data_IF_306902089015
#
_entry.id   IF_306902089015
#
_cell.length_a   1.000
_cell.length_b   1.000
_cell.length_c   1.000
_cell.angle_alpha   90.00
_cell.angle_beta   90.00
_cell.angle_gamma   90.00
#
_symmetry.space_group_name_H-M   'P 1'
#
loop_
_entity.id
_entity.type
_entity.pdbx_description
1 polymer ?
#
# COMPACT_ATOMS: atom_id res chain seq x y z
N UNK A 1 -3.74 10.75 -38.48
CA UNK A 1 -3.10 11.22 -37.02
C UNK A 1 -2.74 10.19 -35.91
N UNK A 2 -1.69 10.62 -34.90
CA UNK A 2 -1.48 9.53 -34.38
C UNK A 2 -0.38 9.72 -33.34
N UNK A 3 -1.23 10.00 -32.08
CA UNK A 3 -0.52 10.58 -30.76
C UNK A 3 0.05 9.54 -29.83
N UNK A 4 1.04 9.92 -29.16
CA UNK A 4 1.27 9.58 -27.73
C UNK A 4 0.96 9.96 -26.66
N UNK A 5 0.58 9.70 -25.50
CA UNK A 5 -0.26 10.71 -24.14
C UNK A 5 0.27 9.27 -22.86
N UNK A 6 0.66 10.21 -22.04
CA UNK A 6 1.28 9.38 -20.90
C UNK A 6 0.35 10.07 -20.03
N UNK A 7 -0.63 9.00 -19.20
CA UNK A 7 -1.57 10.17 -17.84
C UNK A 7 -0.78 8.72 -16.54
N UNK A 8 -1.54 9.61 -15.17
CA UNK A 8 -1.31 9.08 -14.53
C UNK A 8 -1.88 8.81 -13.83
N UNK A 9 -2.50 8.05 -12.82
CA UNK A 9 -3.43 6.84 -12.29
C UNK A 9 -4.94 7.62 -11.93
N UNK A 10 -4.62 9.33 -11.62
CA UNK A 10 -5.63 9.67 -11.31
C UNK A 10 -6.53 10.30 -12.55
N UNK A 11 -6.04 9.92 -13.95
CA UNK A 11 -6.42 10.46 -15.08
C UNK A 11 -5.80 11.90 -15.77
N UNK A 12 -4.75 12.36 -15.11
CA UNK A 12 -4.02 13.52 -15.39
C UNK A 12 -2.76 13.22 -16.89
N UNK A 13 -2.68 14.40 -17.88
CA UNK A 13 -2.01 14.07 -18.71
C UNK A 13 -0.68 14.58 -18.49
N UNK A 14 0.53 13.49 -18.52
CA UNK A 14 1.70 14.23 -18.24
C UNK A 14 2.58 15.16 -19.05
N UNK A 15 1.88 14.18 -20.29
CA UNK A 15 2.51 14.61 -21.48
C UNK A 15 1.92 13.90 -22.93
N UNK A 16 1.94 14.81 -23.85
CA UNK A 16 1.25 14.57 -25.22
C UNK A 16 2.39 14.97 -26.59
N UNK A 17 2.14 14.41 -27.12
CA UNK A 17 3.15 14.72 -28.46
C UNK A 17 2.70 13.73 -29.76
N UNK A 18 2.67 14.67 -31.31
CA UNK A 18 2.38 13.30 -32.32
C UNK A 18 3.28 12.79 -32.48
N UNK A 19 3.19 11.78 -32.80
CA UNK A 19 4.05 10.59 -33.72
C UNK A 19 3.71 10.96 -35.22
N UNK A 20 3.05 11.22 -35.22
CA UNK A 20 2.07 11.43 -37.13
C UNK A 20 1.48 12.42 -37.42
N UNK A 21 0.96 12.93 -38.24
CA UNK A 21 0.36 14.23 -38.72
C UNK A 21 0.06 14.27 -40.16
N UNK A 22 -1.10 13.47 -40.49
CA UNK A 22 -1.37 13.45 -41.92
C UNK A 22 -2.36 14.37 -42.48
N UNK A 23 -2.04 15.59 -42.17
CA UNK A 23 -2.61 17.04 -42.43
C UNK A 23 -2.06 17.88 -42.71
N UNK A 24 -2.19 18.78 -43.82
CA UNK A 24 -1.33 20.01 -44.49
C UNK A 24 -2.37 21.19 -44.26
N UNK A 25 -3.26 21.40 -43.31
CA UNK A 25 -3.78 22.92 -43.09
C UNK A 25 -3.41 22.65 -41.87
N UNK A 26 -2.77 24.07 -41.21
CA UNK A 26 -2.44 24.63 -39.72
C UNK A 26 -1.87 23.23 -38.58
N UNK A 27 -1.42 22.60 -39.30
CA UNK A 27 -0.44 21.91 -38.41
C UNK A 27 0.19 22.10 -36.95
N UNK A 28 1.01 23.53 -37.07
CA UNK A 28 1.50 23.77 -36.29
C UNK A 28 0.16 24.79 -35.24
N UNK A 29 -0.69 24.93 -35.48
CA UNK A 29 -1.73 25.31 -34.46
C UNK A 29 -2.56 23.78 -33.66
N UNK A 30 -2.65 22.65 -34.91
CA UNK A 30 -2.85 21.54 -34.20
C UNK A 30 -1.55 21.09 -33.09
N UNK A 31 -0.54 21.16 -33.19
CA UNK A 31 0.09 20.68 -32.40
C UNK A 31 0.13 21.82 -30.62
N UNK A 32 0.21 22.79 -30.66
CA UNK A 32 0.16 24.09 -29.91
C UNK A 32 -1.14 23.76 -29.49
N UNK A 33 -2.56 23.04 -29.86
CA UNK A 33 -3.64 22.58 -29.19
C UNK A 33 -3.38 21.20 -28.47
N UNK A 34 -2.96 20.30 -28.78
CA UNK A 34 -2.41 19.08 -28.42
C UNK A 34 -1.63 19.26 -27.07
N UNK A 35 -0.32 20.34 -27.13
CA UNK A 35 0.01 20.92 -25.62
C UNK A 35 -0.81 21.40 -25.01
N UNK A 36 -1.37 22.06 -25.11
CA UNK A 36 -2.45 23.00 -24.19
C UNK A 36 -3.48 21.95 -23.17
N UNK A 37 -3.45 20.43 -23.65
CA UNK A 37 -4.20 19.26 -22.88
C UNK A 37 -3.27 18.50 -21.61
N UNK A 38 -1.82 19.14 -21.34
CA UNK A 38 -0.76 18.85 -20.94
C UNK A 38 -0.90 19.95 -19.43
N UNK A 39 -1.09 18.66 -18.53
CA UNK A 39 -1.75 19.07 -16.99
C UNK A 39 -3.36 19.20 -16.83
N UNK A 40 -4.13 18.55 -17.70
CA UNK A 40 -5.80 18.80 -17.69
C UNK A 40 -5.84 17.26 -17.18
N UNK A 41 -7.08 17.08 -17.29
CA UNK A 41 -7.93 16.08 -16.41
C UNK A 41 -8.00 15.14 -18.16
N UNK A 42 -7.94 13.59 -18.16
CA UNK A 42 -8.41 13.48 -19.63
C UNK A 42 -10.29 13.24 -19.74
N UNK A 43 -10.68 13.09 -18.25
CA UNK A 43 -12.36 13.23 -18.20
C UNK A 43 -12.88 14.47 -18.18
N UNK A 44 -12.12 15.26 -18.36
CA UNK A 44 -12.51 16.80 -18.53
C UNK A 44 -11.86 17.58 -19.42
N UNK A 45 -12.06 17.11 -20.95
CA UNK A 45 -11.13 17.86 -21.68
C UNK A 45 -11.15 19.47 -21.64
N UNK A 46 -10.96 20.10 -20.85
CA UNK A 46 -10.70 21.80 -21.10
C UNK A 46 -9.43 22.06 -21.23
N UNK A 47 -8.80 22.91 -22.17
CA UNK A 47 -7.82 23.11 -21.68
C UNK A 47 -6.68 24.04 -21.21
N UNK A 48 -5.57 24.13 -20.88
CA UNK A 48 -4.84 25.04 -20.18
C UNK A 48 -4.45 26.23 -21.28
N UNK A 49 -5.28 27.09 -21.55
CA UNK A 49 -5.52 28.27 -21.98
C UNK A 49 -6.27 28.29 -23.68
N UNK A 50 -6.04 29.34 -24.31
CA UNK A 50 -6.81 29.57 -25.53
C UNK A 50 -6.30 28.71 -26.56
N UNK A 51 -7.17 27.60 -27.37
CA UNK A 51 -7.23 27.12 -28.84
C UNK A 51 -6.98 27.96 -29.36
N UNK A 52 -5.70 27.19 -30.60
CA UNK A 52 -5.51 28.31 -31.97
C UNK A 52 -6.49 27.58 -33.21
N UNK A 53 -6.93 29.09 -33.28
CA UNK A 53 -8.14 29.06 -34.18
C UNK A 53 -7.62 28.56 -35.30
N UNK A 54 -8.35 28.32 -36.68
CA UNK A 54 -8.09 27.73 -37.94
C UNK A 54 -7.72 26.39 -37.95
N UNK A 55 -7.47 25.41 -36.78
CA UNK A 55 -7.39 24.24 -36.52
C UNK A 55 -8.23 23.34 -36.15
N UNK A 56 -10.04 23.46 -36.31
CA UNK A 56 -11.49 22.99 -35.90
C UNK A 56 -11.57 21.01 -36.26
N UNK A 57 -11.35 20.87 -37.26
CA UNK A 57 -11.41 19.68 -37.53
C UNK A 57 -10.77 18.57 -36.64
N UNK A 58 -9.06 18.92 -36.97
CA UNK A 58 -8.13 18.31 -36.18
C UNK A 58 -8.07 18.10 -34.70
N UNK A 59 -8.80 19.69 -34.23
CA UNK A 59 -8.79 19.78 -32.62
C UNK A 59 -10.03 18.71 -32.33
N UNK A 60 -11.27 18.33 -33.34
CA UNK A 60 -12.01 17.54 -32.71
C UNK A 60 -11.80 15.68 -32.71
N UNK A 61 -10.77 15.77 -33.34
CA UNK A 61 -9.88 14.14 -33.83
C UNK A 61 -9.15 14.30 -32.94
N UNK A 62 -8.38 15.32 -32.02
CA UNK A 62 -7.34 15.20 -30.67
C UNK A 62 -8.48 15.09 -29.54
N UNK A 63 -9.73 15.40 -29.63
CA UNK A 63 -10.27 15.54 -28.77
C UNK A 63 -10.99 13.83 -28.82
N UNK A 64 -11.66 13.49 -29.70
CA UNK A 64 -11.68 11.98 -29.92
C UNK A 64 -11.11 10.95 -29.56
N UNK A 65 -9.42 11.35 -29.92
CA UNK A 65 -8.55 10.47 -29.40
C UNK A 65 -8.18 10.42 -27.83
N UNK A 66 -8.20 11.53 -27.25
CA UNK A 66 -8.15 12.33 -25.80
C UNK A 66 -9.52 11.15 -25.19
N UNK A 67 -10.84 11.30 -24.83
CA UNK A 67 -11.68 10.69 -25.19
C UNK A 67 -11.76 8.86 -25.22
N UNK A 68 -11.21 8.05 -26.04
CA UNK A 68 -10.82 6.91 -26.21
C UNK A 68 -9.63 6.41 -25.54
N UNK A 69 -9.08 7.26 -24.86
CA UNK A 69 -7.84 7.43 -23.79
C UNK A 69 -8.57 7.12 -22.42
N UNK A 70 -9.40 8.18 -22.22
CA UNK A 70 -9.73 8.29 -20.95
C UNK A 70 -11.52 7.57 -20.91
N UNK A 71 -11.84 6.40 -21.63
CA UNK A 71 -12.41 5.21 -21.70
C UNK A 71 -11.62 4.19 -21.81
N UNK A 72 -10.30 4.03 -22.50
CA UNK A 72 -9.15 3.07 -22.11
C UNK A 72 -8.96 2.95 -20.44
N UNK A 73 -8.18 4.31 -19.93
CA UNK A 73 -8.27 4.28 -19.11
C UNK A 73 -8.84 4.29 -17.50
N UNK A 74 -10.40 4.40 -17.46
CA UNK A 74 -11.15 3.93 -16.70
C UNK A 74 -11.37 2.32 -16.75
N UNK A 75 -11.39 1.91 -18.07
CA UNK A 75 -11.42 0.15 -17.96
C UNK A 75 -10.15 -0.70 -17.47
N UNK A 76 -9.16 0.37 -17.30
CA UNK A 76 -7.66 0.27 -16.48
C UNK A 76 -7.56 -0.32 -14.97
N UNK A 77 -7.68 -1.70 -14.68
CA UNK A 77 -7.84 -1.31 -12.99
C UNK A 77 -6.78 -1.39 -12.40
N UNK A 78 -6.56 -0.23 -11.60
CA UNK A 78 -5.45 0.23 -11.01
C UNK A 78 -5.45 -0.20 -9.86
N UNK A 79 -4.60 -1.65 -9.97
CA UNK A 79 -4.21 -2.76 -8.66
C UNK A 79 -4.32 -1.65 -7.09
N UNK A 80 -5.08 -2.04 -6.46
CA UNK A 80 -4.61 -1.55 -5.62
C UNK A 80 -3.07 -1.21 -4.39
N UNK A 81 -2.51 -0.41 -4.30
CA UNK A 81 -1.32 -0.60 -3.54
C UNK A 81 -1.42 -1.96 -2.53
N UNK A 82 -0.39 -2.30 -2.89
CA UNK A 82 -0.08 -3.32 -1.91
C UNK A 82 0.70 -3.06 -0.67
N UNK A 83 -0.25 -3.26 0.12
CA UNK A 83 0.22 -2.82 1.94
C UNK A 83 1.16 -2.87 2.64
N UNK A 84 2.34 -3.93 2.01
CA UNK A 84 2.90 -4.57 2.53
C UNK A 84 4.28 -4.99 1.44
N UNK A 85 4.46 -3.75 0.39
CA UNK A 85 5.30 -4.06 -0.48
C UNK A 85 6.93 -3.53 -0.02
N UNK A 86 7.09 -2.86 1.06
CA UNK A 86 8.44 -2.27 1.73
C UNK A 86 9.06 -3.63 2.33
N UNK A 87 7.67 -4.66 2.42
CA UNK A 87 9.01 -5.78 3.43
C UNK A 87 8.77 -6.69 2.51
N UNK A 88 8.20 -6.86 1.23
CA UNK A 88 8.44 -8.03 0.58
C UNK A 88 8.48 -8.59 -0.68
N UNK A 89 8.43 -6.79 -0.96
CA UNK A 89 9.03 -6.07 -2.42
C UNK A 89 7.75 -5.97 -3.41
N UNK A 90 7.92 -5.69 -4.70
CA UNK A 90 7.24 -5.19 -5.85
C UNK A 90 6.41 -6.38 -6.10
N UNK A 91 4.89 -6.52 -6.40
CA UNK A 91 4.16 -7.50 -6.69
C UNK A 91 3.91 -8.79 -6.26
N UNK A 92 4.56 -9.01 -5.01
CA UNK A 92 4.54 -9.77 -4.03
C UNK A 92 3.27 -10.25 -4.00
N UNK A 93 3.25 -11.62 -3.77
CA UNK A 93 1.29 -12.58 -3.19
C UNK A 93 1.25 -13.18 -2.30
N UNK A 94 0.34 -13.25 -1.49
CA UNK A 94 0.35 -13.75 -0.49
C UNK A 94 -0.76 -14.85 -0.39
N UNK A 95 -0.31 -16.95 -0.17
CA UNK A 95 -1.45 -17.41 0.04
C UNK A 95 -1.37 -17.92 1.68
N UNK A 96 -2.30 -18.27 1.82
CA UNK A 96 -2.58 -18.66 3.18
C UNK A 96 -2.04 -19.96 3.17
N UNK A 97 -1.66 -20.88 4.19
CA UNK A 97 -0.80 -21.97 4.49
C UNK A 97 -2.01 -22.72 5.35
N UNK A 98 -2.76 -23.44 4.62
CA UNK A 98 -3.62 -24.62 5.00
C UNK A 98 -2.79 -25.72 5.91
N UNK A 99 -1.61 -25.52 5.66
CA UNK A 99 -0.56 -26.57 6.55
C UNK A 99 -0.95 -26.49 8.31
N UNK A 100 -0.98 -24.63 8.47
CA UNK A 100 -0.82 -24.19 9.91
C UNK A 100 -1.90 -24.95 10.21
N UNK A 101 -1.15 -24.99 11.91
CA UNK A 101 -2.54 -25.05 12.53
C UNK A 101 -2.64 -23.66 13.91
N UNK A 102 -3.47 -23.13 13.55
CA UNK A 102 -4.03 -21.69 14.35
C UNK A 102 -3.98 -22.35 15.60
N UNK A 103 -3.63 -21.02 16.76
CA UNK A 103 -3.29 -21.24 18.28
C UNK A 103 -4.36 -20.19 18.41
N UNK A 104 -4.50 -19.97 19.91
CA UNK A 104 -5.39 -18.61 20.84
C UNK A 104 -4.72 -17.49 20.94
N UNK A 105 -3.88 -17.13 19.62
CA UNK A 105 -2.89 -16.03 19.86
C UNK A 105 -2.65 -16.06 17.98
N UNK A 106 -2.19 -17.02 17.27
CA UNK A 106 -1.90 -16.76 16.07
C UNK A 106 -2.61 -17.37 15.19
N UNK A 107 -3.05 -16.29 14.83
CA UNK A 107 -4.68 -16.80 13.91
C UNK A 107 -4.44 -17.64 12.40
N UNK A 108 -3.59 -16.75 11.68
CA UNK A 108 -3.29 -17.27 10.51
C UNK A 108 -1.34 -17.25 9.88
N UNK A 109 -1.03 -17.96 9.26
CA UNK A 109 -0.05 -17.72 8.40
C UNK A 109 -0.23 -17.86 7.00
N UNK A 110 0.55 -16.80 6.43
CA UNK A 110 0.16 -17.02 5.08
C UNK A 110 1.84 -17.23 4.48
N UNK A 111 2.21 -18.13 3.26
CA UNK A 111 3.43 -18.00 2.17
C UNK A 111 3.52 -16.64 2.01
N UNK A 112 4.61 -15.96 1.52
CA UNK A 112 4.42 -14.98 1.04
C UNK A 112 5.61 -14.92 -0.36
N UNK A 113 4.96 -14.68 -1.66
CA UNK A 113 5.91 -15.26 -3.10
C UNK A 113 6.32 -13.83 -3.42
N UNK A 114 7.73 -13.59 -4.15
CA UNK A 114 7.68 -12.80 -5.43
C UNK A 114 7.24 -12.94 -6.54
N UNK A 115 7.37 -11.97 -8.03
CA UNK A 115 6.80 -12.00 -8.84
C UNK A 115 7.53 -13.10 -9.81
N UNK A 116 8.51 -13.75 -9.19
CA UNK A 116 8.95 -14.88 -9.82
C UNK A 116 8.21 -16.50 -9.20
N UNK A 117 7.51 -15.73 -8.41
CA UNK A 117 6.97 -17.11 -6.90
C UNK A 117 7.72 -17.80 -6.64
N UNK A 118 9.06 -17.22 -5.92
CA UNK A 118 9.31 -18.20 -5.32
C UNK A 118 9.51 -17.12 -3.56
N UNK A 119 9.20 -18.12 -2.48
CA UNK A 119 8.98 -18.22 -1.37
C UNK A 119 10.08 -16.80 -1.01
N UNK A 120 9.09 -16.05 -0.44
CA UNK A 120 10.09 -14.85 0.20
C UNK A 120 10.35 -14.78 1.98
N UNK A 121 8.87 -14.88 2.46
CA UNK A 121 8.85 -14.95 3.46
C UNK A 121 7.51 -15.17 4.17
N UNK A 122 6.88 -15.22 4.87
CA UNK A 122 5.66 -15.45 5.74
C UNK A 122 5.09 -14.25 6.27
N UNK A 123 3.64 -14.45 6.57
CA UNK A 123 2.94 -13.34 7.22
C UNK A 123 1.85 -13.81 8.32
N UNK A 124 2.02 -13.36 9.35
CA UNK A 124 1.26 -13.83 10.42
C UNK A 124 0.07 -12.64 11.08
N UNK A 125 -0.97 -12.95 11.16
CA UNK A 125 -2.21 -12.40 11.93
C UNK A 125 -2.04 -12.74 13.30
N UNK A 126 -2.17 -12.30 14.68
CA UNK A 126 -1.99 -12.17 15.71
C UNK A 126 -3.17 -11.30 16.51
N UNK A 127 -3.67 -11.58 17.61
CA UNK A 127 -4.43 -10.83 18.44
C UNK A 127 -4.02 -11.56 19.46
N UNK A 128 -4.70 -10.72 20.60
CA UNK A 128 -4.45 -10.67 22.20
C UNK A 128 -5.30 -9.83 22.94
N UNK A 129 -6.29 -10.17 23.95
CA UNK A 129 -7.17 -9.63 24.94
C UNK A 129 -6.35 -9.08 25.75
N UNK A 130 -6.10 -7.93 26.28
CA UNK A 130 -6.00 -7.29 27.44
C UNK A 130 -7.10 -6.43 28.42
N UNK A 131 -6.03 -6.01 29.66
CA UNK A 131 -6.60 -4.58 30.13
C UNK A 131 -6.10 -3.84 30.18
N UNK A 132 -6.50 -2.62 29.63
CA UNK A 132 -5.19 -1.35 28.96
C UNK A 132 -4.92 0.09 29.88
N UNK A 133 -6.55 0.02 30.94
CA UNK A 133 -6.96 1.10 32.16
C UNK A 133 -7.25 -0.27 33.19
N UNK A 134 -6.17 0.18 34.62
CA UNK A 134 -6.39 -0.72 35.67
C UNK A 134 -7.33 -0.23 36.23
N UNK A 135 -8.73 0.17 35.73
CA UNK A 135 -10.09 -0.24 36.27
C UNK A 135 -10.37 -1.88 35.83
N UNK A 136 -11.20 -2.35 36.64
CA UNK A 136 -11.73 -3.49 35.94
C UNK A 136 -13.16 -3.27 35.17
N UNK A 137 -12.57 -3.62 33.96
CA UNK A 137 -13.66 -3.87 32.75
C UNK A 137 -13.33 -3.07 31.63
N UNK A 138 -11.99 -2.28 31.25
CA UNK A 138 -11.30 -1.64 30.29
C UNK A 138 -10.74 -2.98 29.88
N UNK A 139 -11.38 -3.57 29.36
CA UNK A 139 -10.60 -4.39 28.14
C UNK A 139 -11.11 -4.18 26.80
N UNK A 140 -9.33 -4.68 25.97
CA UNK A 140 -9.36 -4.21 24.17
C UNK A 140 -8.77 -5.16 23.79
N UNK A 141 -9.03 -5.79 22.68
CA UNK A 141 -8.12 -6.53 21.97
C UNK A 141 -7.54 -5.98 20.77
N UNK A 142 -5.84 -6.38 20.95
CA UNK A 142 -4.86 -5.65 19.91
C UNK A 142 -4.91 -6.89 18.77
N UNK A 143 -4.51 -6.36 17.44
CA UNK A 143 -4.21 -7.37 16.24
C UNK A 143 -2.93 -6.88 16.17
N UNK A 144 -2.02 -7.58 15.39
CA UNK A 144 -0.75 -7.31 14.95
C UNK A 144 -0.56 -8.30 13.90
N UNK A 145 0.08 -7.64 12.88
CA UNK A 145 0.23 -7.99 11.77
C UNK A 145 2.10 -8.40 11.28
N UNK A 146 2.36 -9.35 11.12
CA UNK A 146 4.10 -9.56 11.37
C UNK A 146 4.14 -10.21 9.94
N UNK A 147 4.98 -9.86 9.30
CA UNK A 147 6.42 -9.92 8.28
C UNK A 147 7.74 -11.08 8.78
N UNK A 148 7.43 -12.07 8.26
CA UNK A 148 8.88 -12.33 8.92
C UNK A 148 9.42 -12.94 7.36
N UNK A 149 10.89 -12.93 7.59
CA UNK A 149 11.78 -13.52 6.34
C UNK A 149 11.70 -14.62 6.59
N UNK A 150 12.47 -15.84 5.44
CA UNK A 150 13.03 -17.04 5.56
C UNK A 150 13.43 -17.60 6.85
N UNK A 151 14.44 -16.46 7.61
CA UNK A 151 14.88 -16.77 8.66
C UNK A 151 14.56 -16.42 9.60
N UNK A 152 13.25 -15.78 9.81
CA UNK A 152 13.19 -15.78 11.04
C UNK A 152 12.78 -13.62 11.31
N UNK A 153 13.94 -13.11 10.57
CA UNK A 153 13.86 -11.82 10.79
C UNK A 153 12.88 -11.19 10.18
N UNK A 154 12.50 -10.19 11.55
CA UNK A 154 11.11 -9.32 10.93
C UNK A 154 11.44 -8.32 10.06
N UNK A 155 10.84 -8.50 9.13
CA UNK A 155 10.96 -7.38 8.10
C UNK A 155 9.55 -6.13 8.18
N UNK A 156 8.72 -6.23 8.81
CA UNK A 156 8.03 -5.17 9.13
C UNK A 156 6.60 -5.78 10.40
N UNK A 157 5.81 -4.89 11.29
CA UNK A 157 5.09 -4.87 11.90
C UNK A 157 4.17 -4.09 11.76
N UNK A 158 3.19 -4.17 11.39
CA UNK A 158 1.74 -3.34 11.43
C UNK A 158 1.24 -3.86 12.76
N UNK A 159 0.55 -2.66 12.98
CA UNK A 159 -0.63 -2.47 14.44
C UNK A 159 -1.33 -1.20 13.94
N UNK A 160 -2.19 -2.00 13.49
CA UNK A 160 -3.12 -1.17 12.91
C UNK A 160 -4.43 -0.63 13.21
N UNK A 161 -4.58 1.22 13.24
CA UNK A 161 -5.29 2.18 14.33
C UNK A 161 -6.70 1.67 14.59
N UNK A 162 -7.43 1.59 13.33
CA UNK A 162 -8.31 0.60 13.36
C UNK A 162 -8.98 -0.06 14.30
N UNK A 163 -7.99 -1.35 14.47
CA UNK A 163 -7.83 -2.64 14.95
C UNK A 163 -7.89 -1.92 16.04
N UNK A 164 -6.68 -1.29 16.92
CA UNK A 164 -6.37 -1.22 18.47
C UNK A 164 -7.28 -1.28 19.34
N UNK A 165 -7.58 -2.03 19.91
CA UNK A 165 -8.70 -1.58 21.03
C UNK A 165 -8.81 -0.97 22.36
N UNK A 166 -7.34 -0.75 22.18
CA UNK A 166 -6.76 0.27 23.23
C UNK A 166 -6.99 1.66 23.73
N UNK A 167 -6.30 2.58 23.78
CA UNK A 167 -6.09 3.99 23.79
C UNK A 167 -5.63 4.29 22.73
N UNK A 168 -6.29 4.75 21.64
CA UNK A 168 -5.73 5.10 20.17
C UNK A 168 -5.25 6.71 19.62
N UNK A 169 -4.76 7.22 20.68
CA UNK A 169 -4.10 8.85 20.90
C UNK A 169 -2.39 8.41 20.25
N UNK A 170 -1.97 9.48 19.81
CA UNK A 170 -0.70 9.37 19.39
C UNK A 170 0.20 9.46 20.34
N UNK A 171 -0.13 9.62 21.53
CA UNK A 171 0.74 9.16 22.70
C UNK A 171 0.75 7.71 23.03
N UNK A 172 -0.21 7.07 22.65
CA UNK A 172 -0.23 5.72 23.64
C UNK A 172 -0.34 4.88 22.15
N UNK A 173 -0.89 4.87 21.46
CA UNK A 173 -0.52 3.94 20.56
C UNK A 173 0.97 4.61 19.15
N UNK A 174 1.35 5.52 19.05
CA UNK A 174 2.50 6.23 18.38
C UNK A 174 3.55 5.69 18.86
N UNK A 175 3.44 5.27 20.62
CA UNK A 175 4.76 4.52 21.27
C UNK A 175 4.55 3.52 20.64
N UNK A 176 3.52 2.72 21.05
CA UNK A 176 3.40 1.00 20.59
C UNK A 176 3.97 1.16 19.25
N UNK A 177 3.59 1.59 17.92
CA UNK A 177 4.06 2.01 16.67
C UNK A 177 5.67 1.87 16.43
N UNK A 178 5.99 3.10 17.56
CA UNK A 178 7.66 3.56 17.20
C UNK A 178 8.26 1.69 18.29
N UNK A 179 7.82 1.59 19.10
CA UNK A 179 8.30 0.37 20.04
C UNK A 179 8.30 -0.86 18.99
N UNK A 180 7.26 -1.33 17.91
CA UNK A 180 7.33 -2.81 16.82
C UNK A 180 8.23 -2.24 15.98
N UNK A 181 8.02 -0.92 15.20
CA UNK A 181 9.14 -0.50 14.47
C UNK A 181 10.46 -0.70 14.85
N UNK A 182 10.76 -0.47 15.95
CA UNK A 182 12.65 -0.69 16.93
C UNK A 182 12.52 -2.22 16.48
N UNK A 183 11.58 -3.16 16.54
CA UNK A 183 12.21 -4.76 16.04
C UNK A 183 12.37 -4.92 14.87
N UNK A 184 12.12 -4.40 14.01
CA UNK A 184 12.35 -4.64 12.42
C UNK A 184 14.13 -4.67 12.13
N UNK A 185 14.39 -6.22 11.29
CA UNK A 185 15.66 -6.23 11.23
C UNK A 185 16.12 -7.64 12.64
N UNK A 186 15.06 -7.56 13.83
CA UNK A 186 15.60 -8.23 15.05
C UNK A 186 15.29 -9.62 14.07
N UNK A 187 15.70 -10.40 14.82
CA UNK A 187 15.20 -12.26 14.64
C UNK A 187 14.14 -12.92 15.75
N UNK A 188 13.45 -13.40 15.33
CA UNK A 188 11.86 -13.96 16.15
C UNK A 188 12.51 -15.06 17.08
N UNK A 189 13.16 -16.21 16.83
CA UNK A 189 13.33 -16.87 17.75
C UNK A 189 14.47 -16.12 18.82
N UNK A 190 15.25 -15.28 18.46
CA UNK A 190 16.12 -14.48 19.56
C UNK A 190 15.28 -14.02 20.58
N UNK A 191 13.55 -13.29 19.76
CA UNK A 191 13.10 -12.72 20.82
C UNK A 191 12.60 -13.24 22.18
N UNK A 192 13.67 -12.34 23.42
CA UNK A 192 13.65 -12.91 24.93
C UNK A 192 12.55 -12.05 25.26
N UNK A 193 11.37 -11.52 24.50
CA UNK A 193 11.06 -10.45 25.46
C UNK A 193 11.40 -9.26 26.21
N UNK A 194 11.11 -8.13 26.41
CA UNK A 194 12.01 -7.15 27.85
C UNK A 194 11.18 -7.67 29.45
N UNK A 195 12.48 -7.96 29.59
CA UNK A 195 12.56 -8.57 31.55
C UNK A 195 12.29 -6.98 32.19
N UNK A 196 12.29 -5.90 31.33
CA UNK A 196 12.22 -4.17 31.91
C UNK A 196 11.09 -4.19 31.63
N UNK A 197 9.67 -4.60 31.95
CA UNK A 197 8.59 -4.66 32.49
C UNK A 197 8.05 -4.24 33.68
N UNK A 198 9.04 -4.07 34.28
CA UNK A 198 9.46 -3.07 36.12
C UNK A 198 9.45 -1.95 35.83
N UNK A 199 7.90 -1.10 36.00
CA UNK A 199 7.70 0.39 36.45
C UNK A 199 7.57 1.07 34.57
N UNK A 200 6.02 0.94 34.78
CA UNK A 200 5.97 2.22 33.52
C UNK A 200 5.67 1.69 32.13
N UNK A 201 5.85 0.32 31.64
CA UNK A 201 5.09 -0.59 30.67
C UNK A 201 3.58 -0.23 30.30
N UNK A 202 3.20 0.24 29.13
CA UNK A 202 1.88 0.04 28.90
C UNK A 202 1.05 -1.56 28.97
N UNK A 203 0.41 -1.80 29.37
CA UNK A 203 -0.21 -3.14 29.23
C UNK A 203 -0.26 -3.64 28.09
N UNK A 204 -0.53 -2.44 26.89
CA UNK A 204 -0.39 -2.99 24.98
C UNK A 204 0.77 -3.68 24.70
N UNK A 205 2.16 -3.07 25.64
CA UNK A 205 3.54 -3.33 25.20
C UNK A 205 3.69 -5.21 26.04
N UNK A 206 3.08 -4.64 26.84
CA UNK A 206 2.94 -6.83 27.42
C UNK A 206 2.49 -7.84 26.57
N UNK A 207 1.58 -7.06 26.47
CA UNK A 207 0.17 -7.96 24.94
C UNK A 207 1.46 -8.45 24.00
N UNK A 208 1.90 -6.77 23.33
CA UNK A 208 2.77 -7.32 21.81
C UNK A 208 4.17 -8.43 22.03
N UNK A 209 4.71 -7.97 23.64
CA UNK A 209 5.85 -9.11 23.16
C UNK A 209 4.99 -10.46 23.62
N UNK A 210 3.90 -10.81 24.71
CA UNK A 210 3.60 -11.74 24.52
C UNK A 210 2.89 -12.41 23.07
N UNK A 211 2.54 -11.87 22.05
CA UNK A 211 1.85 -12.19 20.86
C UNK A 211 3.46 -12.87 20.05
N UNK A 212 4.48 -11.95 20.55
CA UNK A 212 5.82 -11.93 19.39
C UNK A 212 6.49 -13.06 20.28
N UNK A 213 6.37 -13.80 21.06
CA UNK A 213 7.05 -14.55 22.08
C UNK A 213 6.31 -15.71 21.57
N UNK A 214 5.03 -16.24 21.34
CA UNK A 214 4.10 -16.57 20.84
C UNK A 214 4.53 -17.42 19.27
N UNK A 215 4.58 -16.29 18.51
CA UNK A 215 5.01 -16.45 17.56
C UNK A 215 6.37 -17.11 16.86
N UNK A 216 7.04 -16.65 17.90
CA UNK A 216 8.60 -17.10 17.86
C UNK A 216 8.45 -18.71 18.15
N UNK A 217 7.81 -19.40 19.00
CA UNK A 217 7.18 -20.62 19.37
C UNK A 217 6.59 -21.78 17.94
N UNK A 218 6.38 -21.03 17.36
CA UNK A 218 5.39 -21.53 16.21
C UNK A 218 6.10 -21.14 14.78
N UNK A 219 7.46 -20.32 14.89
CA UNK A 219 8.17 -20.17 13.70
C UNK A 219 8.67 -21.38 13.61
N UNK A 220 8.08 -22.11 12.89
CA UNK A 220 8.97 -23.38 12.02
C UNK A 220 8.24 -23.63 10.75
#
# INVERSE_FOLDING_TARGET
MRIVISVDASGVIIGADFVEINQTLNVAGTKNNLALYVGTSIYDLEPNGDLSSGATYSLNTVKAILNDVAVAHANTVVAPALPYEDWFGMNYTMEEDGTFVPTNVVFSKHIVKDENNVVVGYFYHMSEEGVYNGYEHSIGTIHLYVGLGLDGTILGIDLPKDEFGHTKTSQFWGKNVTYVNSLVGSNIDSFGGNEDLAAGSSNTRVLIDAMLLSLGGVFE
#
